data_IF_081990313404
#
_entry.id   IF_081990313404
#
_cell.length_a   1.000
_cell.length_b   1.000
_cell.length_c   1.000
_cell.angle_alpha   90.00
_cell.angle_beta   90.00
_cell.angle_gamma   90.00
#
_symmetry.space_group_name_H-M   'P 1'
#
loop_
_entity.id
_entity.type
_entity.pdbx_description
1 polymer ?
#
# COMPACT_ATOMS: atom_id res chain seq x y z
N UNK A 1 -8.02 -2.60 -17.76
CA UNK A 1 -7.40 -1.64 -17.58
C UNK A 1 -6.65 -1.76 -16.69
N UNK A 2 -5.11 -1.73 -15.90
CA UNK A 2 -4.50 -2.90 -15.33
C UNK A 2 -4.78 -2.90 -13.66
N UNK A 3 -5.28 -3.60 -13.10
CA UNK A 3 -5.53 -4.45 -11.69
C UNK A 3 -3.81 -4.19 -11.30
N UNK A 4 -3.75 -2.96 -10.26
CA UNK A 4 -2.26 -2.96 -9.53
C UNK A 4 -1.95 -4.28 -8.75
N UNK A 5 -0.78 -5.02 -9.04
CA UNK A 5 -0.56 -6.04 -8.41
C UNK A 5 -0.35 -5.88 -6.93
N UNK A 6 -0.87 -6.87 -6.16
CA UNK A 6 -0.96 -7.15 -4.84
C UNK A 6 0.74 -7.63 -5.03
N UNK A 7 1.67 -7.51 -4.06
CA UNK A 7 2.83 -8.14 -3.66
C UNK A 7 3.08 -9.44 -3.58
N UNK A 8 1.60 -9.81 -3.14
CA UNK A 8 1.07 -11.59 -3.68
C UNK A 8 1.47 -12.20 -4.67
N UNK A 9 2.04 -11.81 -5.50
CA UNK A 9 1.58 -12.44 -6.71
C UNK A 9 3.41 -13.01 -7.82
N UNK A 10 4.45 -12.75 -6.94
CA UNK A 10 5.55 -13.16 -7.79
C UNK A 10 5.82 -14.69 -7.97
N UNK A 11 5.56 -14.59 -9.60
CA UNK A 11 5.88 -16.29 -10.00
C UNK A 11 7.03 -16.33 -10.38
N UNK A 12 7.76 -17.27 -9.81
CA UNK A 12 9.46 -17.03 -10.27
C UNK A 12 9.96 -18.17 -10.81
N UNK A 13 9.77 -18.12 -12.40
CA UNK A 13 10.09 -19.29 -13.61
C UNK A 13 11.45 -19.64 -13.86
N UNK A 14 11.88 -20.28 -13.42
CA UNK A 14 13.44 -20.89 -14.06
C UNK A 14 12.96 -21.94 -15.20
N UNK A 15 13.39 -21.36 -15.77
CA UNK A 15 13.90 -21.50 -17.47
C UNK A 15 15.03 -22.39 -17.55
N UNK A 16 15.10 -23.57 -17.42
CA UNK A 16 16.17 -24.91 -17.69
C UNK A 16 16.76 -24.94 -18.99
N UNK A 17 17.48 -23.72 -19.61
CA UNK A 17 17.63 -23.89 -21.29
C UNK A 17 18.98 -24.76 -21.02
N UNK A 18 18.83 -25.85 -21.50
CA UNK A 18 20.25 -26.52 -21.37
C UNK A 18 22.05 -26.19 -22.05
N UNK A 19 21.86 -25.03 -22.98
CA UNK A 19 22.99 -24.84 -23.86
C UNK A 19 24.04 -24.03 -23.67
N UNK A 20 23.47 -23.20 -22.47
CA UNK A 20 24.75 -22.11 -22.36
C UNK A 20 24.55 -21.67 -21.18
N UNK A 21 25.08 -22.79 -19.85
CA UNK A 21 25.53 -22.63 -18.47
C UNK A 21 24.58 -21.41 -17.63
N UNK A 22 23.63 -20.51 -18.52
CA UNK A 22 23.37 -19.17 -17.93
C UNK A 22 21.73 -19.79 -17.47
N UNK A 23 21.20 -19.22 -16.37
CA UNK A 23 19.96 -19.44 -16.14
C UNK A 23 19.45 -17.87 -16.30
N UNK A 24 17.84 -17.86 -16.82
CA UNK A 24 17.07 -17.05 -17.08
C UNK A 24 15.82 -16.51 -15.85
N UNK A 25 16.07 -15.46 -15.28
CA UNK A 25 15.56 -15.16 -14.00
C UNK A 25 14.29 -14.80 -14.33
N UNK A 26 13.33 -15.10 -14.55
CA UNK A 26 12.16 -14.16 -14.92
C UNK A 26 10.94 -14.12 -13.71
N UNK A 27 11.37 -12.90 -13.35
CA UNK A 27 10.11 -12.11 -12.72
C UNK A 27 9.12 -11.79 -13.08
N UNK A 28 7.50 -12.07 -12.58
CA UNK A 28 5.94 -12.23 -13.10
C UNK A 28 5.62 -11.58 -12.17
N UNK A 29 4.85 -11.15 -12.64
CA UNK A 29 3.06 -10.60 -11.87
C UNK A 29 2.15 -11.85 -12.04
N UNK A 30 1.02 -11.78 -11.30
CA UNK A 30 0.04 -13.14 -11.15
C UNK A 30 -0.54 -13.10 -12.66
N UNK A 31 -0.74 -12.09 -13.36
CA UNK A 31 -1.25 -11.97 -14.47
C UNK A 31 -0.26 -12.16 -15.82
N UNK A 32 0.95 -12.84 -15.02
CA UNK A 32 1.91 -13.46 -16.72
C UNK A 32 2.67 -12.64 -17.09
N UNK A 33 2.48 -11.07 -16.66
CA UNK A 33 3.48 -10.25 -17.28
C UNK A 33 5.02 -10.32 -16.88
N UNK A 34 6.13 -10.08 -17.83
CA UNK A 34 7.36 -9.97 -17.22
C UNK A 34 7.67 -8.63 -16.66
N UNK A 35 7.79 -8.56 -15.72
CA UNK A 35 8.62 -7.49 -14.91
C UNK A 35 10.17 -6.87 -15.26
N UNK A 36 10.99 -8.09 -14.76
CA UNK A 36 11.83 -8.08 -15.06
C UNK A 36 12.52 -9.44 -15.69
N UNK A 37 13.84 -9.22 -16.35
CA UNK A 37 14.61 -10.94 -17.07
C UNK A 37 16.42 -10.55 -16.36
N UNK A 38 17.05 -11.62 -15.43
CA UNK A 38 18.21 -11.17 -15.52
C UNK A 38 18.68 -12.53 -16.07
N UNK A 39 20.22 -12.48 -16.51
CA UNK A 39 21.31 -13.83 -16.87
C UNK A 39 22.25 -13.65 -15.88
N UNK A 40 22.18 -14.94 -15.13
CA UNK A 40 22.95 -15.32 -14.37
C UNK A 40 24.16 -16.77 -14.44
N UNK A 41 25.30 -16.71 -14.17
CA UNK A 41 25.85 -17.99 -14.06
C UNK A 41 25.23 -19.09 -13.39
N UNK A 42 25.13 -20.32 -13.01
CA UNK A 42 24.49 -21.32 -12.54
C UNK A 42 24.95 -21.39 -10.92
N UNK A 43 26.44 -21.42 -10.63
CA UNK A 43 26.77 -21.83 -9.39
C UNK A 43 26.30 -20.65 -8.26
N UNK A 44 26.29 -19.48 -8.42
CA UNK A 44 26.38 -18.02 -7.25
C UNK A 44 24.70 -18.24 -7.71
N UNK A 45 23.73 -18.33 -7.87
CA UNK A 45 22.70 -18.36 -8.25
C UNK A 45 21.85 -18.29 -7.04
N UNK A 46 21.62 -20.45 -7.04
CA UNK A 46 20.85 -20.99 -5.96
C UNK A 46 21.53 -20.94 -4.81
N UNK A 47 22.29 -20.21 -4.26
CA UNK A 47 22.87 -19.91 -2.39
C UNK A 47 22.27 -19.02 -2.67
N UNK A 48 22.96 -17.69 -2.69
CA UNK A 48 22.23 -16.16 -3.19
C UNK A 48 20.91 -16.17 -3.07
N UNK A 49 20.09 -16.25 -4.14
CA UNK A 49 18.77 -16.30 -4.30
C UNK A 49 17.73 -17.14 -3.09
N UNK A 50 18.46 -18.16 -2.70
CA UNK A 50 17.61 -19.01 -1.35
C UNK A 50 17.83 -18.04 -0.39
N UNK A 51 18.57 -17.34 0.12
CA UNK A 51 18.73 -16.57 1.21
C UNK A 51 18.04 -15.15 1.20
N UNK A 52 18.17 -15.02 -0.26
CA UNK A 52 17.16 -13.78 -0.36
C UNK A 52 15.83 -14.06 -0.15
N UNK A 53 15.34 -14.98 -0.84
CA UNK A 53 13.55 -15.53 -0.72
C UNK A 53 13.25 -15.40 1.17
N UNK A 54 14.65 -16.79 1.81
CA UNK A 54 14.46 -16.97 3.65
C UNK A 54 14.08 -15.44 3.78
N UNK A 55 14.59 -14.77 3.71
CA UNK A 55 14.88 -13.53 4.27
C UNK A 55 13.39 -12.62 4.21
N UNK A 56 12.38 -12.46 2.85
CA UNK A 56 11.81 -12.06 2.36
C UNK A 56 10.62 -12.77 3.20
N UNK A 57 10.52 -13.78 3.12
CA UNK A 57 9.26 -14.59 3.70
C UNK A 57 9.43 -14.54 5.05
N UNK A 58 10.63 -14.75 5.88
CA UNK A 58 10.48 -14.75 7.29
C UNK A 58 10.04 -12.70 7.58
N UNK A 59 10.56 -12.01 6.55
CA UNK A 59 9.94 -10.41 7.30
C UNK A 59 8.80 -10.29 7.00
N UNK A 60 8.01 -11.02 6.02
CA UNK A 60 6.57 -10.98 5.71
C UNK A 60 5.27 -11.93 6.94
N UNK A 61 6.32 -12.73 7.48
CA UNK A 61 5.12 -13.96 8.48
C UNK A 61 5.49 -13.06 9.28
N UNK A 62 6.59 -12.26 9.92
CA UNK A 62 6.50 -11.24 11.07
C UNK A 62 5.53 -10.21 11.00
N UNK A 63 5.67 -9.69 9.63
CA UNK A 63 4.61 -8.30 9.28
C UNK A 63 2.72 -9.00 9.43
N UNK A 64 2.66 -10.36 8.94
CA UNK A 64 1.54 -10.15 9.06
C UNK A 64 1.02 -10.96 10.38
N UNK A 65 2.03 -11.93 11.27
CA UNK A 65 1.83 -11.70 12.14
C UNK A 65 1.77 -10.64 13.16
N UNK A 66 2.01 -9.53 13.44
CA UNK A 66 2.24 -7.98 14.08
C UNK A 66 0.80 -7.64 13.82
N UNK A 67 0.44 -7.60 12.23
CA UNK A 67 -1.15 -6.92 12.06
C UNK A 67 -2.08 -7.82 12.17
N UNK A 68 -2.04 -9.49 12.32
CA UNK A 68 -2.99 -10.01 12.91
C UNK A 68 -3.10 -10.07 14.37
N UNK A 69 -1.96 -9.97 15.12
CA UNK A 69 -2.36 -9.51 16.80
C UNK A 69 -3.38 -8.30 17.26
N UNK A 70 -2.95 -7.01 15.80
CA UNK A 70 -3.25 -5.53 16.48
C UNK A 70 -4.48 -5.78 16.00
N UNK A 71 -5.21 -6.52 15.35
CA UNK A 71 -6.59 -6.88 15.43
C UNK A 71 -7.35 -7.61 16.47
N UNK A 72 -6.24 -8.11 17.22
CA UNK A 72 -6.73 -8.84 18.35
C UNK A 72 -7.07 -8.00 19.58
N UNK A 73 -5.60 -7.18 19.70
CA UNK A 73 -5.23 -6.47 21.34
C UNK A 73 -4.45 -5.20 20.91
N UNK A 74 -4.74 -4.09 21.73
CA UNK A 74 -4.13 -3.42 21.46
C UNK A 74 -2.78 -2.65 21.41
N UNK A 75 -1.87 -2.32 20.48
CA UNK A 75 -0.54 -2.38 20.36
C UNK A 75 0.39 -2.60 21.55
N UNK A 76 0.30 -1.82 22.59
CA UNK A 76 0.69 -1.63 24.09
C UNK A 76 1.09 -2.76 24.20
N UNK A 77 -0.09 -4.17 24.31
CA UNK A 77 -0.20 -5.14 24.82
C UNK A 77 0.34 -6.60 23.87
N UNK A 78 0.99 -5.63 22.88
CA UNK A 78 1.54 -6.99 22.26
C UNK A 78 3.23 -7.02 22.68
N UNK A 79 3.71 -8.26 22.99
CA UNK A 79 4.94 -8.28 23.05
C UNK A 79 6.03 -9.07 21.93
N UNK A 80 7.14 -8.52 21.75
CA UNK A 80 8.19 -9.74 20.62
C UNK A 80 8.11 -11.26 20.56
N UNK A 81 7.18 -11.54 22.12
CA UNK A 81 7.13 -12.94 22.05
C UNK A 81 6.20 -13.47 21.53
N UNK A 82 5.02 -12.81 21.64
CA UNK A 82 3.75 -13.12 21.01
C UNK A 82 3.74 -13.03 19.36
N UNK A 83 4.53 -12.11 18.96
CA UNK A 83 4.60 -11.60 17.23
C UNK A 83 6.15 -12.67 16.73
N UNK A 84 6.80 -13.43 17.90
CA UNK A 84 7.80 -14.54 17.58
C UNK A 84 6.86 -15.87 17.00
N UNK A 85 5.86 -16.04 18.82
CA UNK A 85 4.91 -17.40 18.49
C UNK A 85 4.13 -17.59 17.44
N UNK A 86 3.45 -16.22 16.90
CA UNK A 86 2.23 -16.39 16.03
C UNK A 86 3.23 -16.42 14.28
N UNK A 87 4.43 -16.08 14.53
CA UNK A 87 5.20 -16.03 12.89
C UNK A 87 5.84 -17.39 12.68
N UNK A 88 5.84 -17.77 13.99
CA UNK A 88 6.44 -19.41 13.75
C UNK A 88 8.19 -18.90 13.41
N UNK A 89 8.48 -17.99 14.68
CA UNK A 89 10.10 -17.45 13.90
C UNK A 89 10.91 -17.55 15.62
N UNK A 90 12.05 -17.22 15.58
CA UNK A 90 12.87 -16.83 17.17
C UNK A 90 12.85 -15.57 17.20
N UNK A 91 13.26 -15.22 18.40
CA UNK A 91 13.40 -13.50 18.73
C UNK A 91 14.52 -13.10 18.53
N UNK A 92 15.94 -14.18 17.87
CA UNK A 92 17.03 -13.70 17.53
C UNK A 92 16.64 -13.73 16.01
N UNK A 93 15.79 -14.33 15.40
CA UNK A 93 15.22 -14.03 13.52
C UNK A 93 14.58 -12.53 13.96
N UNK A 94 14.00 -12.41 14.74
CA UNK A 94 13.08 -10.95 14.59
C UNK A 94 13.80 -10.21 14.61
N UNK A 95 15.01 -9.93 15.90
CA UNK A 95 16.37 -8.46 15.65
C UNK A 95 17.11 -8.89 14.81
N UNK A 96 17.36 -9.56 13.52
CA UNK A 96 18.05 -9.89 12.65
C UNK A 96 17.12 -8.17 11.33
N UNK A 97 15.80 -8.48 11.62
CA UNK A 97 14.84 -7.65 10.95
C UNK A 97 13.98 -6.44 11.23
N UNK A 98 14.31 -5.76 13.00
CA UNK A 98 13.31 -5.18 13.26
C UNK A 98 14.46 -4.66 14.91
N UNK A 99 14.53 -3.54 15.70
CA UNK A 99 14.99 -3.36 16.94
C UNK A 99 14.05 -3.68 18.05
N UNK A 100 13.07 -3.33 17.55
CA UNK A 100 11.45 -3.97 18.61
C UNK A 100 10.25 -3.87 17.57
N UNK A 101 9.08 -3.96 18.46
CA UNK A 101 7.97 -3.74 18.04
C UNK A 101 7.44 -2.31 17.70
N UNK A 102 8.21 -1.36 17.87
CA UNK A 102 7.84 0.06 17.35
C UNK A 102 8.17 0.34 16.21
N UNK A 103 9.91 0.30 16.45
CA UNK A 103 10.57 -0.08 14.92
C UNK A 103 9.46 -1.41 13.47
N UNK A 104 9.05 -2.08 14.24
CA UNK A 104 8.49 -2.86 13.32
C UNK A 104 7.14 -1.83 12.49
N UNK A 105 6.42 -1.41 13.93
CA UNK A 105 5.47 -1.13 13.55
C UNK A 105 5.65 0.34 12.52
N UNK A 106 6.91 1.12 12.83
CA UNK A 106 7.58 2.52 11.87
C UNK A 106 7.41 2.01 10.67
N UNK A 107 8.38 1.14 10.65
CA UNK A 107 8.78 0.18 9.36
C UNK A 107 6.75 -0.07 8.24
N UNK A 108 6.47 -0.29 9.27
CA UNK A 108 4.58 -0.93 8.49
C UNK A 108 4.21 0.37 8.19
N UNK A 109 3.94 1.55 8.77
CA UNK A 109 3.76 3.14 8.56
C UNK A 109 4.05 3.59 7.51
N UNK A 110 5.29 3.71 7.37
CA UNK A 110 6.37 4.37 6.31
C UNK A 110 6.12 3.45 5.12
N UNK A 111 5.97 2.21 5.14
CA UNK A 111 5.57 1.50 4.15
C UNK A 111 4.29 1.53 2.71
N UNK A 112 3.33 2.00 4.07
CA UNK A 112 2.17 1.97 3.73
C UNK A 112 1.76 3.66 3.11
N UNK A 113 2.68 4.11 4.04
CA UNK A 113 2.72 6.01 3.36
C UNK A 113 3.34 6.31 1.88
N UNK A 114 4.24 5.67 2.07
CA UNK A 114 4.80 5.75 0.60
C UNK A 114 4.21 4.98 -0.66
N UNK A 115 3.81 4.15 -0.14
CA UNK A 115 2.61 3.29 -1.24
C UNK A 115 1.32 4.54 -1.30
N UNK A 116 0.90 5.27 -0.23
CA UNK A 116 -0.15 5.99 -0.27
C UNK A 116 -0.16 7.42 -0.68
N UNK A 117 1.14 7.77 -0.75
CA UNK A 117 1.72 8.69 -1.50
C UNK A 117 1.79 9.04 -3.49
N UNK A 118 2.03 7.48 -3.37
CA UNK A 118 2.38 7.31 -5.07
C UNK A 118 1.11 7.31 -5.52
N UNK A 119 0.14 6.51 -4.96
CA UNK A 119 -1.39 6.21 -5.48
C UNK A 119 -2.10 7.71 -5.22
N UNK A 120 -1.96 8.42 -4.74
CA UNK A 120 -2.87 9.49 -4.58
C UNK A 120 -1.89 10.72 -5.77
N UNK A 121 -0.60 10.68 -5.97
CA UNK A 121 0.01 11.57 -6.85
C UNK A 121 -0.32 10.94 -7.95
N UNK A 122 -0.45 9.76 -8.27
CA UNK A 122 -1.26 9.39 -9.99
C UNK A 122 -2.86 9.48 -9.92
N UNK A 123 -3.58 9.66 -8.75
CA UNK A 123 -4.85 9.99 -9.00
C UNK A 123 -4.99 11.64 -9.44
N UNK A 124 -4.11 12.54 -8.61
CA UNK A 124 -4.25 14.02 -9.13
C UNK A 124 -3.64 14.22 -10.00
N UNK A 125 -2.93 13.54 -11.04
CA UNK A 125 -2.66 13.56 -12.45
C UNK A 125 -3.17 13.42 -12.94
N UNK A 126 -4.47 12.19 -12.57
CA UNK A 126 -5.53 12.04 -13.49
C UNK A 126 -6.03 13.19 -13.67
N UNK A 127 -6.68 13.97 -12.41
CA UNK A 127 -7.54 15.09 -12.77
C UNK A 127 -6.90 16.31 -13.83
N UNK A 128 -5.46 16.16 -13.63
CA UNK A 128 -5.16 16.93 -14.90
C UNK A 128 -5.16 16.77 -15.79
N UNK A 129 -4.71 15.68 -16.19
CA UNK A 129 -4.65 14.89 -17.45
C UNK A 129 -6.05 14.75 -17.81
N UNK A 130 -7.14 14.92 -17.71
CA UNK A 130 -8.36 14.23 -18.10
C UNK A 130 -8.58 12.67 -17.72
N UNK A 131 -7.94 11.80 -17.31
CA UNK A 131 -7.57 10.61 -16.76
C UNK A 131 -8.53 10.08 -15.93
N UNK A 132 -9.06 10.93 -15.11
CA UNK A 132 -9.60 10.60 -13.66
C UNK A 132 -10.45 9.82 -13.38
N UNK A 133 -10.92 9.25 -13.87
CA UNK A 133 -12.48 8.52 -13.25
C UNK A 133 -10.82 6.82 -13.08
N UNK A 134 -10.32 6.12 -13.88
CA UNK A 134 -9.59 5.37 -14.32
C UNK A 134 -8.41 5.90 -12.95
N UNK A 135 -7.85 6.50 -12.50
CA UNK A 135 -7.12 6.93 -11.85
C UNK A 135 -7.89 6.96 -10.13
N UNK A 136 -8.92 7.27 -10.27
CA UNK A 136 -10.35 7.04 -8.52
C UNK A 136 -10.44 5.67 -8.78
N UNK A 137 -10.84 5.19 -9.69
CA UNK A 137 -10.66 3.47 -9.89
C UNK A 137 -9.51 2.79 -9.23
N UNK A 138 -8.74 3.55 -10.13
CA UNK A 138 -7.36 2.66 -9.98
C UNK A 138 -7.19 2.70 -7.95
N UNK A 139 -7.27 4.18 -7.31
CA UNK A 139 -6.78 4.64 -6.10
C UNK A 139 -7.71 3.47 -4.73
N UNK A 140 -8.80 3.54 -5.27
CA UNK A 140 -9.64 2.69 -4.70
C UNK A 140 -9.49 1.15 -4.18
N UNK A 141 -9.48 0.51 -5.94
CA UNK A 141 -8.55 -0.82 -6.05
C UNK A 141 -7.82 -1.09 -4.97
N UNK A 142 -6.70 0.21 -5.27
CA UNK A 142 -5.21 -0.63 -4.44
C UNK A 142 -5.37 -0.63 -3.02
N UNK A 143 -6.11 0.80 -2.45
CA UNK A 143 -6.42 0.25 -0.84
C UNK A 143 -7.49 -0.54 -0.38
N UNK A 144 -8.70 -1.01 -1.23
CA UNK A 144 -9.48 -1.87 -1.23
C UNK A 144 -8.68 -3.19 -0.56
N UNK A 145 -7.55 -3.63 -1.95
CA UNK A 145 -6.80 -5.03 -1.66
C UNK A 145 -5.75 -4.92 -0.46
N UNK A 146 -5.45 -3.82 0.14
CA UNK A 146 -4.45 -3.56 1.34
C UNK A 146 -5.40 -3.30 2.93
N UNK A 147 -6.83 -3.64 2.94
CA UNK A 147 -8.07 -3.67 3.54
C UNK A 147 -7.05 -3.90 5.14
N UNK A 148 -6.83 -5.28 5.04
CA UNK A 148 -6.52 -5.79 6.47
C UNK A 148 -5.71 -5.40 6.95
N UNK A 149 -4.33 -4.51 6.58
CA UNK A 149 -3.14 -4.20 7.53
C UNK A 149 -3.79 -2.56 7.64
N UNK A 150 -3.91 -2.28 6.44
CA UNK A 150 -5.01 -0.44 6.61
C UNK A 150 -6.08 -0.43 8.12
N UNK A 151 -6.86 -1.63 8.22
CA UNK A 151 -7.37 -1.39 9.04
C UNK A 151 -6.88 -1.97 10.62
N UNK A 152 -5.64 -2.31 10.46
CA UNK A 152 -5.16 -2.66 11.56
C UNK A 152 -4.32 -1.42 12.33
N UNK A 153 -3.40 -0.58 10.99
CA UNK A 153 -2.90 0.24 11.44
C UNK A 153 -3.88 1.39 11.63
N UNK A 154 -4.88 1.77 11.28
CA UNK A 154 -5.56 3.07 11.37
C UNK A 154 -6.28 3.05 13.27
N UNK A 155 -6.23 1.77 13.83
CA UNK A 155 -6.90 1.93 14.84
C UNK A 155 -5.58 2.37 16.02
N UNK A 156 -4.14 2.50 15.49
CA UNK A 156 -3.18 2.84 16.48
C UNK A 156 -3.48 4.52 16.39
N UNK A 157 -3.77 5.47 17.18
CA UNK A 157 -3.95 6.76 17.49
C UNK A 157 -3.02 7.65 17.94
N UNK A 158 -1.75 6.92 18.29
CA UNK A 158 -0.23 7.42 18.76
C UNK A 158 0.37 8.57 17.44
N UNK A 159 0.56 9.82 17.99
CA UNK A 159 0.86 10.68 17.02
C UNK A 159 2.31 10.26 15.52
N UNK A 160 2.78 9.60 16.48
CA UNK A 160 3.93 9.16 15.61
C UNK A 160 3.36 8.67 14.18
N UNK A 161 2.71 7.53 14.61
CA UNK A 161 2.46 6.05 14.19
C UNK A 161 0.90 5.97 13.54
N UNK A 162 0.18 7.72 13.79
CA UNK A 162 -1.19 7.45 13.39
C UNK A 162 -1.02 7.69 12.04
N UNK A 163 -1.50 6.37 11.17
CA UNK A 163 -1.64 6.56 9.77
C UNK A 163 -2.77 7.07 9.29
N UNK A 164 -3.83 7.07 9.98
CA UNK A 164 -5.32 7.49 9.37
C UNK A 164 -5.04 9.21 9.25
N UNK A 165 -4.72 10.01 10.31
CA UNK A 165 -4.06 11.21 10.26
C UNK A 165 -3.27 11.91 9.13
N UNK A 166 -2.19 11.16 9.11
CA UNK A 166 -1.09 11.09 7.85
C UNK A 166 -1.99 11.00 6.57
N UNK A 167 -2.68 10.13 6.09
CA UNK A 167 -3.47 9.62 4.91
C UNK A 167 -4.05 11.16 4.81
N UNK A 168 -4.67 11.27 5.88
CA UNK A 168 -5.92 12.24 5.68
C UNK A 168 -5.30 13.88 5.36
N UNK A 169 -4.21 14.00 5.88
CA UNK A 169 -3.35 15.11 5.76
C UNK A 169 -2.93 14.99 4.41
N UNK A 170 -1.97 13.52 3.57
CA UNK A 170 -1.68 14.06 2.66
C UNK A 170 -2.54 14.17 1.42
N UNK A 171 -3.93 13.64 1.95
CA UNK A 171 -4.97 14.30 0.88
C UNK A 171 -5.46 15.27 0.74
N UNK A 172 -5.45 16.16 2.46
CA UNK A 172 -5.84 17.87 1.86
C UNK A 172 -4.46 18.31 1.68
N UNK A 173 -3.39 18.11 1.66
CA UNK A 173 -2.16 19.10 0.80
C UNK A 173 -2.56 18.75 -0.46
N UNK A 174 -2.92 17.74 -1.10
CA UNK A 174 -2.79 17.39 -2.79
C UNK A 174 -3.99 18.33 -3.27
N UNK A 175 -5.26 18.14 -2.40
CA UNK A 175 -6.39 19.25 -2.74
C UNK A 175 -6.37 20.49 -2.94
N UNK A 176 -5.32 21.19 -1.44
CA UNK A 176 -4.86 22.40 -1.12
C UNK A 176 -4.30 23.11 -2.29
N UNK A 177 -3.17 22.28 -2.82
CA UNK A 177 -2.08 22.48 -3.41
C UNK A 177 -3.32 22.57 -5.42
N UNK A 178 -3.45 21.94 -5.46
CA UNK A 178 -4.68 21.68 -6.79
C UNK A 178 -5.35 23.16 -6.94
N UNK A 179 -5.98 23.12 -5.85
CA UNK A 179 -7.18 24.15 -5.70
C UNK A 179 -6.34 25.66 -5.56
N UNK A 180 -4.92 25.83 -5.06
CA UNK A 180 -4.31 26.79 -5.24
C UNK A 180 -3.58 27.47 -6.60
N UNK A 181 -3.52 26.58 -7.39
CA UNK A 181 -3.03 26.33 -8.92
C UNK A 181 -4.56 26.65 -9.55
N UNK A 182 -5.64 26.01 -9.54
CA UNK A 182 -6.07 25.72 -10.53
C UNK A 182 -7.48 26.76 -10.50
N UNK A 183 -7.86 27.52 -9.38
CA UNK A 183 -9.10 28.32 -9.24
C UNK A 183 -8.55 29.53 -8.38
N UNK A 184 -9.34 30.70 -8.49
CA UNK A 184 -9.00 31.97 -7.62
C UNK A 184 -10.42 32.05 -6.95
N UNK A 185 -10.15 32.37 -5.54
CA UNK A 185 -11.14 32.60 -5.09
C UNK A 185 -10.56 32.22 -3.30
N UNK A 186 -11.76 32.70 -2.25
CA UNK A 186 -11.67 32.52 -0.96
C UNK A 186 -12.45 31.03 -0.56
N UNK A 187 -11.70 30.27 0.72
CA UNK A 187 -12.28 28.82 1.21
C UNK A 187 -11.61 27.60 0.33
N UNK A 188 -10.42 28.11 -0.21
CA UNK A 188 -9.85 26.76 -0.72
C UNK A 188 -9.62 25.71 0.42
N UNK A 189 -8.75 26.34 1.79
CA UNK A 189 -8.59 25.33 2.81
C UNK A 189 -10.24 24.40 3.00
N UNK A 190 -10.97 25.27 3.17
CA UNK A 190 -12.33 24.34 3.40
C UNK A 190 -12.89 23.14 2.47
N UNK A 191 -12.40 24.34 0.79
CA UNK A 191 -12.62 22.38 -0.04
C UNK A 191 -12.04 21.49 0.04
N UNK A 192 -10.23 21.88 0.24
CA UNK A 192 -9.42 20.83 0.41
C UNK A 192 -9.59 19.76 1.68
N UNK A 193 -10.43 20.26 2.91
CA UNK A 193 -10.56 19.57 3.74
C UNK A 193 -12.03 18.64 3.11
N UNK A 194 -12.99 19.21 3.04
CA UNK A 194 -13.90 18.43 2.56
C UNK A 194 -13.34 17.55 1.17
N UNK A 195 -12.83 17.80 0.39
CA UNK A 195 -12.54 16.90 -0.89
C UNK A 195 -11.94 15.84 0.05
N UNK A 196 -10.76 15.94 1.17
CA UNK A 196 -10.15 15.38 1.78
C UNK A 196 -10.99 14.04 2.70
N UNK A 197 -11.81 14.75 3.13
CA UNK A 197 -13.14 13.72 4.10
C UNK A 197 -13.97 12.83 2.95
N UNK A 198 -14.05 13.69 1.77
CA UNK A 198 -15.21 12.86 0.74
C UNK A 198 -14.24 11.91 0.34
N UNK A 199 -12.96 11.68 0.10
CA UNK A 199 -12.39 10.76 -0.34
C UNK A 199 -11.99 9.51 0.46
N UNK A 200 -12.06 10.05 2.30
CA UNK A 200 -11.67 8.90 2.97
C UNK A 200 -12.96 8.37 3.18
N UNK A 201 -13.87 9.15 3.76
CA UNK A 201 -15.59 8.23 3.73
C UNK A 201 -16.05 7.57 2.74
N UNK A 202 -15.32 7.94 1.69
CA UNK A 202 -15.76 6.88 0.77
C UNK A 202 -15.11 5.52 0.68
N UNK A 203 -13.11 5.87 1.31
CA UNK A 203 -12.45 4.36 1.45
C UNK A 203 -12.78 3.87 2.22
N UNK A 204 -13.33 4.43 3.38
CA UNK A 204 -14.05 3.60 4.66
C UNK A 204 -15.04 2.74 4.45
N UNK A 205 -15.98 3.31 3.39
CA UNK A 205 -17.38 2.91 3.14
C UNK A 205 -16.92 1.44 2.03
N UNK A 206 -16.01 1.52 1.48
CA UNK A 206 -15.69 0.49 0.03
C UNK A 206 -14.44 -0.42 1.09
N UNK A 207 -13.94 -0.52 1.95
CA UNK A 207 -13.57 -1.96 2.82
C UNK A 207 -14.52 -2.25 3.40
N UNK A 208 -15.55 -1.89 3.61
CA UNK A 208 -17.02 -2.56 3.63
C UNK A 208 -17.94 -3.17 3.13
N UNK A 209 -17.75 -2.49 1.78
CA UNK A 209 -19.00 -2.77 0.81
C UNK A 209 -18.10 -3.19 -0.38
N UNK A 210 -16.73 -3.42 -0.44
CA UNK A 210 -16.36 -3.40 -2.03
C UNK A 210 -16.18 -1.89 -2.71
N UNK A 211 -15.39 -2.51 -3.58
CA UNK A 211 -15.76 -1.75 -5.15
C UNK A 211 -16.87 -1.36 -5.89
N UNK A 212 -17.56 -0.45 -5.33
CA UNK A 212 -18.93 -0.05 -6.22
C UNK A 212 -18.66 0.66 -7.37
N UNK A 213 -18.93 0.78 -8.93
CA UNK A 213 -18.79 1.71 -9.17
C UNK A 213 -19.81 2.66 -9.62
N UNK A 214 -21.36 2.61 -8.90
CA UNK A 214 -21.72 3.46 -9.14
C UNK A 214 -22.04 4.47 -7.84
N UNK A 215 -21.82 3.76 -6.63
CA UNK A 215 -21.05 4.55 -5.58
C UNK A 215 -20.21 5.64 -5.80
N UNK A 216 -18.88 5.05 -6.53
CA UNK A 216 -18.02 5.63 -7.12
C UNK A 216 -18.36 6.63 -7.99
N UNK A 217 -18.92 6.78 -8.70
CA UNK A 217 -19.62 7.64 -10.05
C UNK A 217 -20.68 8.70 -9.00
N UNK A 218 -21.81 8.01 -8.32
CA UNK A 218 -21.96 9.03 -7.53
C UNK A 218 -21.23 10.49 -6.58
N UNK A 219 -20.49 9.58 -5.71
CA UNK A 219 -19.65 10.36 -5.63
C UNK A 219 -18.84 11.61 -5.99
N UNK A 220 -18.85 10.87 -7.34
CA UNK A 220 -17.83 11.71 -8.30
C UNK A 220 -18.66 13.10 -9.18
N UNK A 221 -19.86 12.86 -9.25
CA UNK A 221 -20.93 14.05 -9.20
C UNK A 221 -21.16 14.79 -8.06
N UNK A 222 -20.46 14.76 -6.67
CA UNK A 222 -20.70 15.26 -5.65
C UNK A 222 -19.87 16.07 -6.04
N UNK A 223 -18.48 15.70 -6.28
CA UNK A 223 -17.12 16.15 -6.39
C UNK A 223 -16.77 16.91 -7.21
N UNK A 224 -17.70 17.33 -8.58
CA UNK A 224 -17.54 17.92 -9.78
C UNK A 224 -18.61 19.14 -9.19
N UNK A 225 -19.85 18.88 -8.79
CA UNK A 225 -20.54 20.42 -8.29
C UNK A 225 -19.86 20.98 -6.59
N UNK A 226 -20.22 19.99 -5.98
CA UNK A 226 -18.97 21.02 -4.96
C UNK A 226 -18.09 21.67 -4.86
N UNK A 227 -16.93 21.08 -5.33
CA UNK A 227 -15.59 21.44 -5.58
C UNK A 227 -15.51 21.91 -6.53
N UNK A 228 -15.69 21.54 -7.35
CA UNK A 228 -15.24 22.31 -9.08
C UNK A 228 -16.39 23.56 -9.58
N UNK A 229 -16.54 24.77 -9.44
CA UNK A 229 -17.44 25.56 -9.66
C UNK A 229 -17.14 25.74 -11.40
N UNK A 230 -18.30 26.00 -12.11
CA UNK A 230 -18.55 25.57 -13.11
C UNK A 230 -17.51 26.84 -14.12
#
# INVERSE_FOLDING_TARGET
MFKPLSLFDIVILINKNLVNNYQIVIVMSSNGQILYTMSIVRQKVGKVFMSDIRIFKTKQNIENAFVSLLNEKSCQSITVNDICKRALTSRSTFYLHYLDKYDLLKQLVDQQLSLFSEIVEKRFNGLISGQFEATVLHFYQELVTRQPILQALFQIDEPEYNLKQKFETILYNHWLAYLNETTEGHYQELVAQIGASIVFDTLNWSFVNGIDYEALHFVEGIRKKVLLRP
#
